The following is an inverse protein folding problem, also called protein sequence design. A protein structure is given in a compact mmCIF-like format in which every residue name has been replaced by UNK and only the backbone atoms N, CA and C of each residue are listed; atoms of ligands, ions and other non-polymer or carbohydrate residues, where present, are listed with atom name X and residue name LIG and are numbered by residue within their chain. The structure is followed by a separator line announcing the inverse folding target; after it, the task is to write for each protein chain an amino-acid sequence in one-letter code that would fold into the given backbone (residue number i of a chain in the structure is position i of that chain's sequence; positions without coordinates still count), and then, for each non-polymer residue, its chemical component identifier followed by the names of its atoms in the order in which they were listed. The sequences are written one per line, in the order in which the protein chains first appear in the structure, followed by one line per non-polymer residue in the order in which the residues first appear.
data_IF_732838408071
#
_entry.id   IF_732838408071
#
_cell.length_a   1.000
_cell.length_b   1.000
_cell.length_c   1.000
_cell.angle_alpha   90.00
_cell.angle_beta   90.00
_cell.angle_gamma   90.00
#
_symmetry.space_group_name_H-M   'P 1'
#
loop_
_entity.id
_entity.type
_entity.pdbx_description
1 polymer ?
#
# COMPACT_ATOMS: atom_id res chain seq x y z
N UNK A 1 -27.61 -11.44 3.33
CA UNK A 1 -28.45 -10.96 1.41
C UNK A 1 -27.66 -10.96 0.58
N UNK A 2 -28.10 -11.55 -0.30
CA UNK A 2 -27.65 -12.40 -2.33
C UNK A 2 -26.75 -10.82 -2.26
N UNK A 3 -25.87 -11.03 -3.20
CA UNK A 3 -25.31 -9.98 -3.88
C UNK A 3 -25.75 -8.96 -4.92
N UNK A 4 -26.98 -9.63 -5.35
CA UNK A 4 -27.32 -9.20 -6.08
C UNK A 4 -28.11 -8.11 -5.30
N UNK A 5 -28.90 -8.36 -4.49
CA UNK A 5 -30.02 -7.34 -3.63
C UNK A 5 -29.20 -6.07 -2.72
N UNK A 6 -27.65 -6.75 -2.72
CA UNK A 6 -26.66 -5.20 -2.26
C UNK A 6 -26.84 -4.34 -3.21
N UNK A 7 -26.08 -4.94 -4.37
CA UNK A 7 -25.49 -4.32 -5.50
C UNK A 7 -27.19 -3.56 -5.84
N UNK A 8 -28.23 -4.12 -6.15
CA UNK A 8 -29.53 -3.14 -6.65
C UNK A 8 -29.81 -1.57 -5.57
N UNK A 9 -29.67 -1.92 -4.10
CA UNK A 9 -29.29 -1.19 -2.96
C UNK A 9 -29.10 -0.09 -3.72
N UNK A 10 -27.33 -1.12 -3.37
CA UNK A 10 -26.05 0.32 -3.49
C UNK A 10 -26.06 1.50 -4.99
N UNK A 11 -27.03 0.82 -6.03
CA UNK A 11 -27.25 1.73 -6.98
C UNK A 11 -28.29 2.09 -7.41
N UNK A 12 -29.60 2.29 -6.34
CA UNK A 12 -29.99 2.83 -6.04
C UNK A 12 -30.03 3.76 -5.38
N UNK A 13 -28.90 3.88 -4.60
CA UNK A 13 -28.64 5.21 -3.73
C UNK A 13 -29.08 4.96 -2.32
N UNK A 14 -29.57 3.94 -1.91
CA UNK A 14 -30.73 3.54 -0.60
C UNK A 14 -29.04 3.31 0.06
N UNK A 15 -29.23 3.50 1.72
CA UNK A 15 -28.18 3.31 2.70
C UNK A 15 -28.10 1.73 2.93
N UNK A 16 -27.08 1.28 2.33
CA UNK A 16 -26.70 -0.37 2.72
C UNK A 16 -25.46 -0.32 4.08
N UNK A 17 -25.07 0.52 4.71
CA UNK A 17 -24.22 0.86 5.63
C UNK A 17 -24.43 -0.39 6.87
N UNK A 18 -25.90 -0.64 7.31
CA UNK A 18 -26.46 -1.62 8.01
C UNK A 18 -26.22 -3.00 7.61
N UNK A 19 -26.17 -2.89 6.30
CA UNK A 19 -25.94 -4.17 5.29
C UNK A 19 -24.64 -4.94 5.83
N UNK A 20 -23.47 -4.09 5.53
CA UNK A 20 -22.36 -4.34 5.73
C UNK A 20 -21.52 -4.79 7.15
N UNK A 21 -21.15 -6.02 7.10
CA UNK A 21 -20.27 -6.03 8.30
C UNK A 21 -18.90 -5.90 8.85
N UNK A 22 -18.96 -4.51 9.27
CA UNK A 22 -17.80 -3.64 9.76
C UNK A 22 -16.52 -4.28 10.27
N UNK A 23 -17.27 -5.52 11.28
CA UNK A 23 -15.58 -6.36 11.97
C UNK A 23 -15.09 -6.66 11.05
N UNK A 24 -14.86 -7.13 9.89
CA UNK A 24 -14.77 -7.62 8.82
C UNK A 24 -13.77 -6.60 7.64
N UNK A 25 -13.66 -5.38 7.73
CA UNK A 25 -13.70 -4.40 6.97
C UNK A 25 -12.37 -4.45 7.07
N UNK A 26 -11.39 -4.34 6.37
CA UNK A 26 -10.00 -4.40 6.25
C UNK A 26 -9.69 -3.24 4.75
N UNK A 27 -8.66 -2.59 4.81
CA UNK A 27 -8.16 -2.32 3.90
C UNK A 27 -6.89 -2.82 3.48
N UNK A 28 -7.23 -3.57 1.84
CA UNK A 28 -6.61 -4.11 0.82
C UNK A 28 -5.33 -3.29 0.50
N UNK A 29 -4.20 -4.05 0.59
CA UNK A 29 -2.90 -3.71 0.44
C UNK A 29 -2.02 -2.62 1.37
N UNK A 30 -2.62 -2.34 2.70
CA UNK A 30 -2.17 -2.00 3.90
C UNK A 30 -1.27 -3.25 5.05
N UNK A 31 -1.56 -4.51 4.52
CA UNK A 31 -0.97 -5.11 5.18
C UNK A 31 0.73 -5.19 4.68
N UNK A 32 1.66 -4.84 5.92
CA UNK A 32 2.83 -4.33 5.92
C UNK A 32 3.66 -5.78 5.67
N UNK A 33 4.76 -6.36 4.85
CA UNK A 33 5.05 -7.26 4.51
C UNK A 33 6.61 -7.15 4.51
N UNK A 34 7.66 -7.69 5.11
CA UNK A 34 8.59 -7.56 5.13
C UNK A 34 9.49 -8.30 4.39
N UNK A 35 10.18 -7.71 3.31
CA UNK A 35 11.17 -8.60 2.79
C UNK A 35 12.90 -8.06 2.75
N UNK A 36 13.26 -8.77 2.41
CA UNK A 36 15.05 -8.98 2.90
C UNK A 36 15.85 -9.34 1.62
N UNK A 37 16.84 -8.27 1.25
CA UNK A 37 17.34 -8.01 0.10
C UNK A 37 18.73 -8.15 0.05
N UNK A 38 19.56 -8.73 -0.42
CA UNK A 38 21.33 -7.93 -0.57
C UNK A 38 21.67 -7.28 -1.32
N UNK A 39 22.27 -6.13 -1.28
CA UNK A 39 23.22 -5.26 -2.48
C UNK A 39 24.88 -5.55 -2.37
N UNK A 40 25.20 -5.49 -3.37
CA UNK A 40 26.44 -5.39 -3.53
C UNK A 40 27.05 -4.10 -2.84
N UNK A 41 28.16 -3.69 -1.87
CA UNK A 41 28.58 -2.56 -1.14
C UNK A 41 28.34 -1.47 -1.96
N UNK A 42 29.12 -0.95 -3.27
CA UNK A 42 28.77 -0.40 -4.14
C UNK A 42 27.10 0.72 -4.46
N UNK A 43 26.11 -0.35 -4.30
CA UNK A 43 24.77 0.33 -4.24
C UNK A 43 24.70 1.10 -3.21
N UNK A 44 24.58 -0.26 -2.20
CA UNK A 44 24.62 0.74 -0.77
C UNK A 44 24.93 2.23 -0.55
N UNK A 45 26.42 2.27 -0.79
CA UNK A 45 27.12 3.45 -0.98
C UNK A 45 26.53 4.76 -1.83
N UNK A 46 26.07 4.05 -3.05
CA UNK A 46 24.89 4.81 -3.66
C UNK A 46 23.56 5.47 -3.17
N UNK A 47 22.97 4.55 -2.48
CA UNK A 47 21.85 4.86 -2.17
C UNK A 47 21.94 5.51 -0.84
N UNK A 48 22.87 5.63 0.30
CA UNK A 48 23.52 6.68 1.42
C UNK A 48 23.49 8.17 0.51
N UNK A 49 24.63 7.81 -0.37
CA UNK A 49 24.47 9.56 -0.78
C UNK A 49 23.47 10.32 -1.75
N UNK A 50 22.91 9.10 -2.22
CA UNK A 50 21.13 10.17 -2.44
C UNK A 50 20.38 10.05 -1.07
N UNK A 51 20.39 9.26 -0.03
CA UNK A 51 19.53 9.42 0.78
C UNK A 51 19.73 10.52 1.60
N UNK A 52 21.21 10.95 1.77
CA UNK A 52 21.92 12.22 2.31
C UNK A 52 21.40 13.58 1.66
N UNK A 53 21.61 13.52 -0.04
CA UNK A 53 21.31 14.61 -1.11
C UNK A 53 19.86 14.95 -0.36
N UNK A 54 18.96 14.10 -0.35
CA UNK A 54 17.34 13.92 -0.22
C UNK A 54 16.61 14.38 1.14
N UNK A 55 17.72 14.40 2.62
CA UNK A 55 17.44 14.57 4.00
C UNK A 55 16.22 13.70 4.39
N UNK A 56 16.67 12.29 3.62
CA UNK A 56 15.62 10.93 3.97
C UNK A 56 16.17 9.53 4.49
N UNK A 57 15.95 8.55 5.05
CA UNK A 57 16.63 7.90 5.28
C UNK A 57 16.78 6.59 3.58
N UNK A 58 17.90 5.68 4.10
CA UNK A 58 18.02 4.61 2.85
C UNK A 58 16.75 4.12 2.50
N UNK A 59 16.17 3.54 3.82
CA UNK A 59 14.43 2.40 3.53
C UNK A 59 13.54 3.54 2.82
N UNK A 60 13.62 5.00 3.06
CA UNK A 60 12.49 5.61 3.03
C UNK A 60 12.69 6.24 1.21
N UNK A 61 13.95 5.88 0.31
CA UNK A 61 14.67 6.36 -0.58
C UNK A 61 13.63 5.25 -1.09
N UNK A 62 14.35 3.55 -0.79
CA UNK A 62 14.03 2.71 -1.41
C UNK A 62 13.17 2.58 -2.10
N UNK A 63 11.83 2.65 -0.40
CA UNK A 63 10.63 2.57 -0.80
C UNK A 63 9.48 3.70 -1.92
N UNK A 64 10.71 5.03 -1.94
CA UNK A 64 10.17 6.02 -2.87
C UNK A 64 10.30 5.18 -4.21
N UNK A 65 11.37 4.92 -4.83
CA UNK A 65 11.86 4.23 -5.98
C UNK A 65 11.03 3.17 -6.51
N UNK A 66 10.89 2.03 -5.76
CA UNK A 66 9.79 1.28 -6.23
C UNK A 66 8.61 1.68 -6.12
N UNK A 67 8.21 2.52 -5.15
CA UNK A 67 6.74 2.81 -5.95
C UNK A 67 6.61 3.85 -7.13
N UNK A 68 7.40 4.44 -7.54
CA UNK A 68 7.67 5.16 -8.44
C UNK A 68 7.85 4.09 -10.10
N UNK A 69 7.93 3.05 -10.01
CA UNK A 69 8.38 2.10 -11.06
C UNK A 69 6.80 1.08 -10.93
N UNK A 70 6.47 0.93 -9.62
CA UNK A 70 5.32 0.17 -9.59
C UNK A 70 3.97 0.70 -10.18
N UNK A 71 3.97 2.13 -9.86
CA UNK A 71 2.90 3.09 -10.46
C UNK A 71 2.26 3.10 -11.32
#
# INVERSE_FOLDING_TARGET
MKATDFETKFDTGDDVAGDVDWSKARRPNMEMRRVNVDFPAWVVEGLDRQASRLGVTRQSLIKMWIAEKLG
#
